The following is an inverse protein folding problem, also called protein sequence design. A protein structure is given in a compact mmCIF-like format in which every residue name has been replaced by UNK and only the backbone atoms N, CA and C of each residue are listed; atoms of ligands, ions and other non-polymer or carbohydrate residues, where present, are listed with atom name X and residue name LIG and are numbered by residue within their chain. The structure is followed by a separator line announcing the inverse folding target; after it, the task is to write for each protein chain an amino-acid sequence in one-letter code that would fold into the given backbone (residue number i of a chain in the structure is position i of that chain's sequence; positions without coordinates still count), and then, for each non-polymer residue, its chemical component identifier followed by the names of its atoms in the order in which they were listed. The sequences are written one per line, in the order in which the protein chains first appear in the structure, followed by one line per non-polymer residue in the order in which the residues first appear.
data_IF_514453836169
#
_entry.id   IF_514453836169
#
_cell.length_a   1.000
_cell.length_b   1.000
_cell.length_c   1.000
_cell.angle_alpha   90.00
_cell.angle_beta   90.00
_cell.angle_gamma   90.00
#
_symmetry.space_group_name_H-M   'P 1'
#
loop_
_entity.id
_entity.type
_entity.pdbx_description
1 polymer ?
#
# COMPACT_ATOMS: atom_id res chain seq x y z
N UNK A 1 -11.78 -19.14 6.47
CA UNK A 1 -11.02 -18.56 5.71
C UNK A 1 -10.06 -20.13 5.48
N UNK A 2 -9.27 -20.47 4.33
CA UNK A 2 -8.19 -21.20 3.74
C UNK A 2 -6.99 -20.99 4.68
N UNK A 3 -5.77 -22.06 5.00
CA UNK A 3 -4.84 -21.82 5.67
C UNK A 3 -4.21 -20.94 5.33
N UNK A 4 -4.11 -20.54 3.97
CA UNK A 4 -3.32 -19.19 3.35
C UNK A 4 -3.79 -17.97 3.43
N UNK A 5 -5.00 -18.15 3.29
CA UNK A 5 -5.67 -17.02 3.55
C UNK A 5 -5.27 -15.87 5.06
N UNK A 6 -5.22 -17.30 6.19
CA UNK A 6 -4.74 -16.59 7.88
C UNK A 6 -3.44 -15.77 7.56
N UNK A 7 -2.96 -16.97 6.81
CA UNK A 7 -0.90 -16.58 7.18
C UNK A 7 -0.66 -15.08 6.49
N UNK A 8 -1.90 -15.08 5.39
CA UNK A 8 -1.70 -13.98 4.96
C UNK A 8 -2.41 -13.14 5.38
N UNK A 9 -3.36 -13.05 6.43
CA UNK A 9 -4.13 -12.16 7.76
C UNK A 9 -3.14 -11.92 8.65
N UNK A 10 -2.02 -12.67 9.62
CA UNK A 10 -1.38 -12.23 10.06
C UNK A 10 0.10 -11.96 9.56
N UNK A 11 0.42 -11.97 8.05
CA UNK A 11 1.17 -11.08 7.48
C UNK A 11 1.00 -9.71 7.76
N UNK A 12 -0.28 -9.40 7.05
CA UNK A 12 -0.40 -8.14 7.10
C UNK A 12 0.08 -7.46 8.72
N UNK A 13 -0.91 -7.92 9.61
CA UNK A 13 -0.71 -7.60 10.84
C UNK A 13 0.65 -7.10 11.44
N UNK A 14 1.32 -8.60 11.40
CA UNK A 14 2.71 -8.09 11.66
C UNK A 14 3.54 -7.03 10.99
N UNK A 15 3.42 -6.36 9.52
CA UNK A 15 3.68 -5.63 8.78
C UNK A 15 3.91 -4.28 8.58
N UNK A 16 1.97 -4.16 8.85
CA UNK A 16 1.35 -2.94 9.13
C UNK A 16 1.38 -1.92 10.63
N UNK A 17 0.78 -3.14 11.51
CA UNK A 17 0.79 -2.69 12.50
C UNK A 17 1.90 -3.04 13.66
N UNK A 18 2.77 -3.96 13.07
CA UNK A 18 3.80 -4.67 13.94
C UNK A 18 3.79 -5.60 15.01
N UNK A 19 2.61 -5.98 14.86
CA UNK A 19 2.10 -7.08 15.64
C UNK A 19 0.77 -7.81 15.80
N UNK A 20 0.85 -8.85 15.92
CA UNK A 20 -0.61 -9.75 16.08
C UNK A 20 -1.05 -9.71 17.36
N UNK A 21 -0.71 -9.94 17.96
CA UNK A 21 -1.17 -9.49 19.83
C UNK A 21 -1.66 -8.47 19.83
N UNK A 22 -2.97 -8.55 20.70
CA UNK A 22 -3.89 -7.25 20.91
C UNK A 22 -3.32 -6.52 22.01
N UNK A 23 -2.82 -7.08 22.98
CA UNK A 23 -2.39 -6.69 23.83
C UNK A 23 -0.52 -5.61 23.87
N UNK A 24 0.04 -6.21 23.02
CA UNK A 24 1.25 -5.36 22.41
C UNK A 24 0.92 -4.42 21.64
N UNK A 25 -0.06 -4.40 20.46
CA UNK A 25 -1.13 -3.35 19.70
C UNK A 25 -1.72 -1.73 20.46
N UNK A 26 -1.90 -2.56 21.78
CA UNK A 26 -1.92 -1.09 22.39
C UNK A 26 -0.80 -0.32 23.00
N UNK A 27 -0.17 -0.37 23.02
CA UNK A 27 1.06 0.47 23.42
C UNK A 27 1.47 0.97 22.14
N UNK A 28 2.09 1.93 22.18
CA UNK A 28 3.14 2.86 21.63
C UNK A 28 4.12 2.39 20.53
N UNK A 29 3.25 1.92 19.53
CA UNK A 29 3.85 0.80 18.16
C UNK A 29 5.73 1.49 18.53
N UNK A 30 6.90 0.38 18.26
CA UNK A 30 7.97 0.61 17.90
C UNK A 30 7.92 0.91 16.25
N UNK A 31 8.88 1.05 15.81
CA UNK A 31 8.73 1.29 13.99
C UNK A 31 8.02 0.37 13.59
N UNK A 32 7.15 0.97 12.72
CA UNK A 32 6.31 0.59 11.44
C UNK A 32 7.69 -0.04 10.41
N UNK A 33 7.45 -1.25 10.56
CA UNK A 33 8.36 -2.38 9.38
C UNK A 33 8.19 -1.93 7.63
N UNK A 34 6.90 -0.84 7.56
CA UNK A 34 6.76 -0.82 6.21
C UNK A 34 5.54 -1.19 5.83
N UNK A 35 5.31 -1.41 4.75
CA UNK A 35 3.96 -1.68 4.04
C UNK A 35 4.47 -3.14 4.02
N UNK A 36 3.07 -3.75 2.69
CA UNK A 36 3.36 -5.41 2.57
C UNK A 36 3.42 -5.30 1.52
N UNK A 37 3.57 -6.88 0.80
CA UNK A 37 3.28 -7.46 -0.38
C UNK A 37 2.05 -8.69 -0.46
N UNK A 38 1.03 -8.73 -0.95
CA UNK A 38 -0.15 -9.86 -0.93
C UNK A 38 0.12 -10.26 -2.20
N UNK A 39 1.03 -11.54 -2.47
CA UNK A 39 0.55 -11.85 -3.70
C UNK A 39 0.34 -13.59 -3.76
N UNK A 40 -0.78 -13.65 -3.67
CA UNK A 40 -1.60 -15.34 -3.77
C UNK A 40 -1.54 -15.08 -5.52
N UNK A 41 -1.68 -16.63 -6.01
CA UNK A 41 -2.18 -17.06 -7.35
C UNK A 41 -3.52 -16.41 -7.78
N UNK A 42 -3.46 -16.00 -9.15
CA UNK A 42 -5.59 -15.54 -9.36
C UNK A 42 -6.14 -16.76 -8.96
N UNK A 43 -7.41 -16.10 -8.69
CA UNK A 43 -8.43 -16.77 -8.25
C UNK A 43 -8.89 -17.60 -7.06
N UNK A 44 -7.91 -16.98 -6.16
CA UNK A 44 -7.47 -16.81 -4.53
C UNK A 44 -8.22 -15.42 -4.13
N UNK A 45 -8.80 -15.14 -2.98
CA UNK A 45 -9.83 -14.47 -2.46
C UNK A 45 -9.08 -12.88 -1.44
N UNK A 46 -8.38 -12.58 -2.60
CA UNK A 46 -7.23 -11.82 -1.47
C UNK A 46 -8.28 -10.52 -1.38
N UNK A 47 -9.22 -10.18 -1.52
CA UNK A 47 -10.07 -8.59 -1.84
C UNK A 47 -10.85 -9.18 -0.08
N UNK A 48 -11.39 -10.36 -0.35
CA UNK A 48 -12.16 -10.37 1.60
C UNK A 48 -11.45 -10.33 2.49
N UNK A 49 -9.93 -10.81 2.54
CA UNK A 49 -8.72 -10.65 3.37
C UNK A 49 -8.42 -9.31 3.32
N UNK A 50 -8.38 -8.13 2.86
CA UNK A 50 -7.68 -7.31 3.04
C UNK A 50 -8.74 -6.69 3.11
N UNK A 51 -10.21 -6.63 3.50
CA UNK A 51 -11.22 -6.05 3.92
C UNK A 51 -11.46 -6.50 5.21
N UNK A 52 -11.59 -7.59 5.34
CA UNK A 52 -11.06 -8.39 7.05
C UNK A 52 -10.23 -7.49 7.75
N UNK A 53 -9.42 -7.36 7.04
CA UNK A 53 -7.86 -6.57 8.04
C UNK A 53 -8.02 -5.53 7.94
N UNK A 54 -8.63 -4.86 6.88
CA UNK A 54 -8.57 -2.95 7.15
C UNK A 54 -9.86 -2.76 7.87
N UNK A 55 -11.27 -3.69 7.87
CA UNK A 55 -12.04 -3.20 9.15
C UNK A 55 -11.50 -3.56 10.52
N UNK A 56 -10.65 -5.06 10.69
CA UNK A 56 -10.22 -5.38 11.93
C UNK A 56 -9.21 -3.89 12.37
N UNK A 57 -8.36 -3.55 11.33
CA UNK A 57 -7.73 -2.43 12.24
C UNK A 57 -8.18 -1.10 12.16
N UNK A 58 -9.07 -0.92 11.33
CA UNK A 58 -10.04 0.28 11.73
C UNK A 58 -10.88 0.62 12.98
N UNK A 59 -11.07 -0.79 13.45
CA UNK A 59 -11.82 -1.37 14.99
C UNK A 59 -10.73 -0.85 16.35
N UNK A 60 -9.63 -1.55 15.94
CA UNK A 60 -8.99 -1.24 16.88
C UNK A 60 -8.51 -0.11 16.81
N UNK A 61 -7.72 0.90 15.42
CA UNK A 61 -7.09 2.30 15.80
C UNK A 61 -8.33 3.00 15.23
N UNK A 62 -9.17 3.58 16.08
CA UNK A 62 -10.53 4.47 15.96
C UNK A 62 -9.52 5.62 15.54
N UNK A 63 -8.53 6.48 15.88
CA UNK A 63 -7.79 7.43 14.93
C UNK A 63 -7.60 7.42 14.06
N UNK A 64 -6.97 6.24 13.43
CA UNK A 64 -6.79 5.98 11.99
C UNK A 64 -7.38 6.60 10.96
N UNK A 65 -7.19 8.05 10.09
CA UNK A 65 -8.42 8.41 9.83
C UNK A 65 -8.46 8.68 8.44
N UNK A 66 -7.84 7.70 7.56
CA UNK A 66 -8.15 7.84 5.87
C UNK A 66 -7.45 6.33 5.29
N UNK A 67 -8.50 5.54 4.68
CA UNK A 67 -7.84 3.93 4.12
C UNK A 67 -8.37 4.02 2.60
N UNK A 68 -7.44 3.66 1.38
CA UNK A 68 -7.99 3.78 0.57
C UNK A 68 -7.61 2.39 -0.66
N UNK A 69 -8.95 2.09 -0.65
CA UNK A 69 -8.97 0.55 -1.76
C UNK A 69 -9.44 1.23 -3.08
N UNK A 70 -8.44 1.02 -3.76
CA UNK A 70 -8.10 1.65 -5.74
C UNK A 70 -7.65 0.43 -6.40
N UNK A 71 -8.54 0.19 -7.17
CA UNK A 71 -7.79 -0.20 -8.70
C UNK A 71 -6.34 0.36 -9.02
N UNK A 72 -5.40 -0.47 -9.46
CA UNK A 72 -3.94 0.94 -10.09
C UNK A 72 -4.49 1.74 -11.34
N UNK A 73 -5.86 1.69 -12.09
CA UNK A 73 -6.20 2.40 -12.61
C UNK A 73 -6.83 3.85 -12.07
N UNK A 74 -7.21 3.45 -11.25
CA UNK A 74 -7.38 4.96 -10.32
C UNK A 74 -6.20 5.76 -9.59
N UNK A 75 -5.24 4.98 -10.01
CA UNK A 75 -3.90 6.34 -9.57
C UNK A 75 -3.66 6.78 -11.29
N UNK A 76 -3.77 6.22 -12.43
CA UNK A 76 -4.00 6.82 -13.49
C UNK A 76 -4.51 7.84 -14.08
N UNK A 77 -5.99 7.24 -13.48
CA UNK A 77 -6.88 8.80 -13.35
C UNK A 77 -6.44 9.89 -12.60
N UNK A 78 -6.17 9.50 -11.45
CA UNK A 78 -5.65 10.51 -10.66
C UNK A 78 -4.32 11.35 -10.60
N UNK A 79 -3.25 10.69 -12.06
CA UNK A 79 -2.37 11.90 -12.15
C UNK A 79 -2.46 12.75 -13.14
N UNK A 80 -3.20 12.05 -14.33
CA UNK A 80 -3.96 12.81 -15.36
C UNK A 80 -5.13 14.08 -14.29
N UNK A 81 -5.55 13.20 -12.97
CA UNK A 81 -6.39 14.61 -12.34
C UNK A 81 -5.57 15.54 -11.68
N UNK A 82 -4.13 15.16 -10.76
CA UNK A 82 -3.35 16.34 -10.48
C UNK A 82 -3.00 16.79 -11.21
N UNK A 83 -2.13 16.65 -12.33
CA UNK A 83 -2.07 17.29 -13.38
C UNK A 83 -2.95 18.30 -14.03
N UNK A 84 -4.20 17.96 -14.03
CA UNK A 84 -5.35 18.98 -14.39
C UNK A 84 -6.01 20.25 -13.43
N UNK A 85 -5.59 19.35 -11.58
CA UNK A 85 -5.85 20.36 -10.59
C UNK A 85 -4.45 21.65 -10.34
N UNK A 86 -3.37 20.70 -11.02
CA UNK A 86 -2.44 21.82 -11.00
C UNK A 86 -2.73 23.18 -11.58
N UNK A 87 -3.52 23.24 -12.65
CA UNK A 87 -4.13 24.23 -13.52
C UNK A 87 -5.42 25.32 -12.51
N UNK A 88 -5.36 24.93 -11.22
CA UNK A 88 -6.72 25.39 -10.88
C UNK A 88 -6.32 25.03 -8.99
N UNK A 89 -5.78 25.84 -8.20
CA UNK A 89 -4.82 25.20 -7.30
C UNK A 89 -6.04 25.41 -6.21
N UNK A 90 -7.10 26.57 -6.34
CA UNK A 90 -8.22 26.55 -5.25
C UNK A 90 -8.41 25.66 -4.35
N UNK A 91 -8.84 24.57 -4.97
CA UNK A 91 -9.85 23.37 -4.65
C UNK A 91 -9.37 21.63 -4.81
N UNK A 92 -7.94 21.99 -5.50
CA UNK A 92 -6.92 21.45 -5.56
C UNK A 92 -6.35 20.69 -4.18
N UNK A 93 -5.43 21.87 -3.53
CA UNK A 93 -5.02 21.91 -2.35
C UNK A 93 -5.07 20.87 -1.14
N UNK A 94 -6.25 20.99 -1.12
CA UNK A 94 -6.70 19.99 -0.12
C UNK A 94 -6.97 18.34 -0.22
N UNK A 95 -7.34 18.02 -1.37
CA UNK A 95 -7.47 16.79 -1.50
C UNK A 95 -5.89 16.61 -2.00
N UNK A 96 -5.00 16.79 -2.64
CA UNK A 96 -4.00 16.45 -2.68
C UNK A 96 -2.72 16.61 -1.24
N UNK A 97 -3.27 17.15 -0.64
CA UNK A 97 -2.55 16.98 0.38
C UNK A 97 -3.18 15.73 1.99
N UNK A 98 -4.68 15.74 1.59
CA UNK A 98 -5.15 14.37 1.97
C UNK A 98 -5.40 13.27 1.44
N UNK A 99 -4.63 12.45 0.16
CA UNK A 99 -4.03 11.89 -0.65
C UNK A 99 -2.63 11.32 -0.73
N UNK A 100 -1.79 12.82 0.04
CA UNK A 100 -0.29 12.44 0.26
C UNK A 100 0.57 12.40 1.40
N UNK A 101 -0.27 13.17 2.41
CA UNK A 101 0.14 13.13 3.62
C UNK A 101 -1.02 12.80 4.74
N UNK A 102 -2.32 12.43 4.50
CA UNK A 102 -3.28 12.04 5.52
C UNK A 102 -3.93 10.23 5.71
N UNK A 103 -2.77 9.87 4.42
CA UNK A 103 -3.22 8.51 4.06
C UNK A 103 -2.37 7.49 5.17
N UNK A 104 -3.42 6.61 5.89
CA UNK A 104 -2.81 5.77 6.99
C UNK A 104 -2.74 4.49 6.19
N UNK A 105 -3.55 4.12 5.31
CA UNK A 105 -2.88 2.84 4.63
C UNK A 105 -3.75 3.16 3.88
N UNK A 106 -2.90 2.49 2.20
CA UNK A 106 -3.37 2.21 0.66
C UNK A 106 -3.38 0.88 0.60
N UNK A 107 -4.54 0.57 -0.20
CA UNK A 107 -4.75 -0.99 -0.86
C UNK A 107 -4.45 -0.39 -2.41
N UNK A 108 -3.49 -1.58 -2.91
CA UNK A 108 -3.81 -0.69 -4.24
C UNK A 108 -3.93 -2.61 -5.30
N UNK A 109 -4.77 -2.51 -6.04
CA UNK A 109 -5.51 -3.56 -6.32
C UNK A 109 -5.25 -3.74 -7.75
N UNK A 110 -4.21 -5.18 -8.43
CA UNK A 110 -4.16 -5.09 -9.98
C UNK A 110 -3.09 -4.73 -10.32
N UNK A 111 -1.85 -4.17 -9.59
CA UNK A 111 -0.38 -3.68 -9.38
C UNK A 111 0.40 -3.91 -10.69
N UNK A 112 -0.09 -4.90 -11.56
CA UNK A 112 0.81 -5.44 -12.93
C UNK A 112 1.27 -4.39 -13.78
N UNK A 113 0.49 -3.80 -13.66
CA UNK A 113 0.88 -2.07 -14.10
C UNK A 113 1.84 -1.46 -14.08
N UNK A 114 2.46 -1.29 -12.69
CA UNK A 114 3.30 -0.36 -11.47
C UNK A 114 4.93 -1.28 -11.91
N UNK A 115 5.11 -1.94 -12.58
CA UNK A 115 6.38 -2.76 -13.04
C UNK A 115 7.55 -2.04 -13.43
N UNK A 116 6.55 -1.03 -14.31
CA UNK A 116 7.49 0.36 -15.15
C UNK A 116 8.00 1.50 -14.50
N UNK A 117 9.01 1.75 -14.33
CA UNK A 117 9.14 3.31 -13.38
C UNK A 117 8.33 4.26 -14.61
N UNK A 118 8.79 4.20 -15.73
CA UNK A 118 8.18 5.30 -16.78
C UNK A 118 6.26 5.15 -16.54
N UNK A 119 5.89 4.48 -15.84
CA UNK A 119 4.43 4.48 -16.18
C UNK A 119 3.88 5.46 -14.82
N UNK A 120 2.72 5.81 -15.09
CA UNK A 120 2.21 6.89 -14.34
C UNK A 120 1.93 6.22 -12.97
N UNK A 121 1.10 5.39 -12.97
CA UNK A 121 0.85 4.36 -12.02
C UNK A 121 2.00 4.33 -10.59
N UNK A 122 3.38 4.58 -11.29
CA UNK A 122 4.52 4.46 -10.59
C UNK A 122 4.89 5.56 -10.09
N UNK A 123 4.64 6.74 -10.74
CA UNK A 123 5.18 8.10 -10.30
C UNK A 123 3.84 8.59 -9.18
N UNK A 124 2.86 8.17 -9.50
CA UNK A 124 2.25 8.63 -8.47
C UNK A 124 2.27 7.75 -7.18
N UNK A 125 2.61 6.50 -6.66
CA UNK A 125 3.25 5.50 -6.06
C UNK A 125 4.40 6.56 -5.14
N UNK A 126 5.41 6.96 -6.07
CA UNK A 126 6.71 7.45 -5.11
C UNK A 126 6.30 8.75 -4.59
N UNK A 127 4.99 9.63 -4.83
CA UNK A 127 4.83 10.69 -4.49
C UNK A 127 3.76 10.33 -3.15
N UNK A 128 3.27 9.20 -2.78
CA UNK A 128 2.40 9.10 -1.60
C UNK A 128 3.26 9.11 -0.64
N UNK A 129 3.36 9.90 1.01
CA UNK A 129 4.21 9.94 2.04
C UNK A 129 3.29 8.37 2.94
N UNK A 130 2.89 7.55 2.51
CA UNK A 130 2.40 6.25 3.53
C UNK A 130 3.85 5.42 4.21
N UNK A 131 3.92 4.99 5.30
CA UNK A 131 4.70 3.57 5.74
C UNK A 131 4.09 2.61 5.38
N UNK A 132 2.83 2.80 5.42
CA UNK A 132 1.74 1.35 5.46
C UNK A 132 0.85 1.33 4.60
N UNK A 133 1.36 1.05 3.01
CA UNK A 133 1.49 0.42 2.32
C UNK A 133 1.06 -0.61 1.75
N UNK A 134 -0.39 -1.37 1.66
CA UNK A 134 -0.28 -3.03 0.84
C UNK A 134 -0.75 -2.79 -0.46
N UNK A 135 0.13 -3.74 -0.92
CA UNK A 135 -0.07 -4.31 -2.12
C UNK A 135 -0.99 -5.42 -2.85
N UNK A 136 -2.07 -5.43 -3.30
CA UNK A 136 -2.13 -6.45 -3.67
C UNK A 136 -2.35 -7.47 -5.31
N UNK A 137 -1.33 -7.93 -5.37
CA UNK A 137 -0.52 -8.18 -7.08
C UNK A 137 -1.24 -9.99 -7.19
N UNK A 138 -1.57 -9.96 -8.24
CA UNK A 138 -2.01 -11.63 -9.01
C UNK A 138 -0.49 -12.00 -8.83
N UNK A 139 0.52 -11.28 -9.70
CA UNK A 139 1.76 -12.00 -9.97
C UNK A 139 3.05 -10.75 -9.57
N UNK A 140 3.77 -11.25 -8.58
CA UNK A 140 4.50 -9.88 -8.49
C UNK A 140 5.57 -9.97 -8.64
N UNK A 141 6.28 -10.65 -9.81
CA UNK A 141 7.57 -10.19 -10.99
C UNK A 141 7.03 -11.35 -11.92
N UNK A 142 7.30 -10.69 -13.23
CA UNK A 142 7.28 -11.97 -14.46
C UNK A 142 8.73 -12.38 -14.95
N UNK A 143 9.46 -13.24 -14.16
CA UNK A 143 10.98 -13.29 -14.88
C UNK A 143 11.82 -11.91 -14.37
N UNK A 144 11.14 -11.09 -13.98
CA UNK A 144 11.68 -9.31 -14.10
C UNK A 144 12.60 -8.86 -12.50
N UNK A 145 13.49 -9.49 -12.17
CA UNK A 145 14.17 -8.66 -10.56
C UNK A 145 13.28 -7.13 -10.32
N UNK A 146 13.64 -6.50 -12.00
CA UNK A 146 13.73 -5.07 -11.23
C UNK A 146 12.09 -4.87 -11.17
N UNK A 147 11.24 -5.57 -11.50
CA UNK A 147 9.57 -5.72 -11.14
C UNK A 147 9.26 -5.97 -9.89
N UNK A 148 10.31 -6.47 -9.10
CA UNK A 148 10.13 -7.23 -7.93
C UNK A 148 11.03 -5.82 -6.90
N UNK A 149 12.21 -5.46 -7.38
CA UNK A 149 12.62 -4.30 -6.68
C UNK A 149 11.97 -3.02 -6.44
N UNK A 150 10.76 -2.67 -7.70
CA UNK A 150 10.00 -1.60 -7.79
C UNK A 150 9.05 -1.58 -6.75
N UNK A 151 8.21 -3.29 -6.74
CA UNK A 151 7.33 -2.77 -5.74
C UNK A 151 7.97 -2.78 -4.43
N UNK A 152 9.14 -3.32 -4.03
CA UNK A 152 9.95 -3.40 -2.58
C UNK A 152 10.12 -1.48 -2.28
N UNK A 153 11.18 -1.07 -3.50
CA UNK A 153 11.06 0.54 -3.30
C UNK A 153 9.65 1.20 -2.42
N UNK A 154 8.36 0.98 -3.44
CA UNK A 154 6.64 1.27 -3.10
C UNK A 154 6.38 0.94 -1.73
N UNK A 155 6.93 -0.16 -0.82
CA UNK A 155 6.05 -0.73 0.17
C UNK A 155 7.23 -0.35 1.46
N UNK A 156 8.70 -0.80 0.96
CA UNK A 156 9.44 -0.50 1.78
C UNK A 156 10.55 0.40 1.79
N UNK A 157 10.59 1.50 1.28
CA UNK A 157 11.60 2.57 1.15
C UNK A 157 12.73 2.57 1.72
N UNK A 158 12.75 2.18 3.21
CA UNK A 158 13.91 2.11 3.73
C UNK A 158 14.49 0.82 3.58
N UNK A 159 14.29 -0.28 3.33
CA UNK A 159 14.74 -1.58 2.56
C UNK A 159 15.35 -0.85 1.68
N UNK A 160 14.83 -0.40 0.52
CA UNK A 160 15.29 -0.14 -0.48
C UNK A 160 16.29 0.80 -0.61
N UNK A 161 16.21 1.93 0.21
CA UNK A 161 17.45 2.48 0.05
C UNK A 161 18.95 2.34 0.84
N UNK A 162 18.85 1.31 1.53
CA UNK A 162 19.79 0.24 2.30
C UNK A 162 20.91 -0.73 1.03
N UNK A 163 19.46 -1.23 0.33
CA UNK A 163 19.99 -1.94 -0.75
C UNK A 163 21.49 -0.88 -1.94
N UNK A 164 20.06 0.70 -1.79
CA UNK A 164 21.35 1.52 -2.76
C UNK A 164 22.56 1.79 -2.11
N UNK A 165 22.98 1.66 -1.20
CA UNK A 165 24.00 2.11 -0.30
C UNK A 165 25.04 0.84 -0.19
N UNK A 166 25.46 -0.40 -0.98
CA UNK A 166 26.48 -1.36 -1.04
C UNK A 166 26.79 -1.76 -2.52
#
# INVERSE_FOLDING_TARGET
MYPHQYEAFEYMWKNIAGDIDLERLRQPLSDSKGGCIISHPPGTEKTPITIIFLQSHLKLFTKSRSVIIAPSSLLLNREAEIHKLERNPSYAKPIREILLHYLCIVVLKKVHTARNEQNLVWKALKKIKTEKLIVSCGISFQNNIKELYNFLYVVSPKFAADLEQK
#
